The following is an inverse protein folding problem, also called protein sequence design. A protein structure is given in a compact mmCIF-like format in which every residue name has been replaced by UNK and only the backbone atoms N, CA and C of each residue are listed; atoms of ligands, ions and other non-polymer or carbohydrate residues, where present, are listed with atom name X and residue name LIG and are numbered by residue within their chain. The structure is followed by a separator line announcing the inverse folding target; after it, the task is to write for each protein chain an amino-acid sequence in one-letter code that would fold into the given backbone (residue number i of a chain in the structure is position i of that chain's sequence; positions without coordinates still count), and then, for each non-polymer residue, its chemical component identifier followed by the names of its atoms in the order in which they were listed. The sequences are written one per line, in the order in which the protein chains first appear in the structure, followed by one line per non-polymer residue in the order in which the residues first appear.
data_IF_167352841647
#
_entry.id   IF_167352841647
#
_cell.length_a   1.000
_cell.length_b   1.000
_cell.length_c   1.000
_cell.angle_alpha   90.00
_cell.angle_beta   90.00
_cell.angle_gamma   90.00
#
_symmetry.space_group_name_H-M   'P 1'
#
loop_
_entity.id
_entity.type
_entity.pdbx_description
1 polymer ?
#
# COMPACT_ATOMS: atom_id res chain seq x y z
N UNK A 1 13.83 57.18 7.64
CA UNK A 1 15.00 56.31 7.31
C UNK A 1 16.38 56.00 8.21
N UNK A 2 16.91 54.91 8.50
CA UNK A 2 16.26 53.75 8.70
C UNK A 2 17.26 52.65 9.45
N UNK A 3 16.75 51.54 10.25
CA UNK A 3 17.21 50.27 9.98
C UNK A 3 16.56 49.49 10.98
N UNK A 4 16.39 47.93 10.00
CA UNK A 4 16.65 47.35 9.24
C UNK A 4 17.00 45.46 10.47
N UNK A 5 17.00 44.16 9.83
CA UNK A 5 17.06 42.96 10.34
C UNK A 5 16.24 42.75 11.06
N UNK A 6 15.42 41.31 11.50
CA UNK A 6 15.78 40.40 10.53
C UNK A 6 14.91 39.37 10.65
N UNK A 7 14.41 38.94 10.42
CA UNK A 7 14.01 37.38 10.60
C UNK A 7 14.35 36.17 11.64
N UNK A 8 13.54 35.59 12.27
CA UNK A 8 13.31 34.77 13.37
C UNK A 8 12.47 33.58 12.55
N UNK A 9 13.10 32.72 11.82
CA UNK A 9 12.19 31.66 10.99
C UNK A 9 11.27 30.69 11.61
N UNK A 10 10.43 30.90 10.87
CA UNK A 10 9.31 29.24 10.54
C UNK A 10 9.65 28.44 11.33
N UNK A 11 9.33 28.07 12.67
CA UNK A 11 9.66 26.57 13.35
C UNK A 11 8.60 25.92 13.08
N UNK A 12 8.99 24.78 12.22
CA UNK A 12 8.01 23.51 12.14
C UNK A 12 6.93 23.61 12.69
N UNK A 13 6.00 24.17 10.83
CA UNK A 13 4.34 23.37 10.75
C UNK A 13 5.14 21.87 10.55
N UNK A 14 4.98 20.81 11.38
CA UNK A 14 5.47 19.76 11.73
C UNK A 14 3.53 19.52 10.64
N UNK A 15 3.39 18.78 9.78
CA UNK A 15 2.38 18.93 8.63
C UNK A 15 1.99 17.78 9.59
N UNK A 16 0.72 17.69 10.50
CA UNK A 16 0.05 17.26 11.54
C UNK A 16 -0.24 15.46 10.55
N UNK A 17 0.06 14.71 11.08
CA UNK A 17 -0.04 13.13 10.40
C UNK A 17 -1.47 13.15 10.02
N UNK A 18 -1.37 13.04 8.52
CA UNK A 18 -2.80 12.73 7.46
C UNK A 18 -3.24 11.63 8.94
N UNK A 19 -4.70 11.88 8.73
CA UNK A 19 -5.47 11.04 9.85
C UNK A 19 -5.84 9.68 8.64
N UNK A 20 -5.19 8.53 8.62
CA UNK A 20 -5.09 7.38 7.85
C UNK A 20 -7.20 7.17 8.80
N UNK A 21 -7.42 7.60 7.03
CA UNK A 21 -9.18 6.83 7.49
C UNK A 21 -9.05 5.96 7.92
N UNK A 22 -9.97 5.55 9.45
CA UNK A 22 -10.17 4.50 10.02
C UNK A 22 -10.96 3.37 9.30
N UNK A 23 -10.43 3.01 8.82
CA UNK A 23 -10.74 1.46 7.55
C UNK A 23 -10.90 0.55 8.82
N UNK A 24 -12.48 -0.35 8.80
CA UNK A 24 -12.93 -1.09 9.66
C UNK A 24 -11.74 -2.34 9.82
N UNK A 25 -11.34 -2.87 10.94
CA UNK A 25 -10.28 -4.12 11.07
C UNK A 25 -10.10 -4.97 9.99
N UNK A 26 -11.53 -5.20 9.20
CA UNK A 26 -11.22 -6.15 8.10
C UNK A 26 -11.27 -5.50 7.20
N UNK A 27 -10.68 -4.56 6.90
CA UNK A 27 -9.88 -4.08 5.63
C UNK A 27 -9.13 -3.75 5.55
N UNK A 28 -8.28 -3.31 4.01
CA UNK A 28 -6.79 -2.50 3.92
C UNK A 28 -6.78 -1.86 3.05
N UNK A 29 -6.41 -1.14 2.99
CA UNK A 29 -5.86 0.30 2.30
C UNK A 29 -4.98 -0.21 0.90
N UNK A 30 -4.90 -0.71 -0.22
CA UNK A 30 -4.26 -0.59 -0.90
C UNK A 30 -4.20 0.84 -2.01
N UNK A 31 -2.84 0.80 -2.21
CA UNK A 31 -2.45 1.98 -2.91
C UNK A 31 -1.33 2.04 -3.97
N UNK A 32 -1.34 2.71 -5.09
CA UNK A 32 -1.18 2.45 -6.35
C UNK A 32 -0.44 3.61 -7.13
N UNK A 33 0.20 4.52 -7.46
CA UNK A 33 0.59 5.45 -8.55
C UNK A 33 -0.60 6.42 -7.90
N UNK A 34 -0.71 6.90 -6.19
CA UNK A 34 -1.92 7.98 -5.94
C UNK A 34 -3.19 7.30 -5.55
N UNK A 35 -3.67 6.37 -6.52
CA UNK A 35 -5.08 5.54 -6.42
C UNK A 35 -4.94 4.49 -5.27
N UNK A 36 -6.11 4.80 -4.34
CA UNK A 36 -6.32 4.35 -3.23
C UNK A 36 -7.72 3.77 -3.01
N UNK A 37 -7.68 2.03 -3.14
CA UNK A 37 -8.70 1.53 -2.78
C UNK A 37 -8.45 0.13 -1.26
N UNK A 38 -10.18 0.05 -0.65
CA UNK A 38 -10.33 -0.60 0.62
C UNK A 38 -10.89 -1.72 -0.55
N UNK A 39 -9.95 -2.76 0.16
CA UNK A 39 -10.00 -4.28 -0.33
C UNK A 39 -10.39 -5.36 1.33
N UNK A 40 -11.23 -6.34 1.44
CA UNK A 40 -11.60 -6.81 2.50
C UNK A 40 -10.21 -8.12 2.67
N UNK A 41 -9.37 -7.57 4.11
CA UNK A 41 -8.62 -8.33 4.74
C UNK A 41 -8.52 -9.92 3.96
N UNK A 42 -9.87 -10.52 4.43
CA UNK A 42 -10.33 -11.77 4.35
C UNK A 42 -10.03 -12.47 3.06
N UNK A 43 -10.85 -11.33 2.01
CA UNK A 43 -10.55 -11.66 0.39
C UNK A 43 -8.97 -11.75 0.41
N UNK A 44 -8.33 -10.47 0.40
CA UNK A 44 -6.50 -11.00 0.60
C UNK A 44 -5.97 -12.08 0.43
N UNK A 45 -6.53 -12.45 1.95
CA UNK A 45 -6.15 -13.49 2.68
C UNK A 45 -6.05 -14.70 1.88
N UNK A 46 -7.15 -14.89 1.51
CA UNK A 46 -7.65 -16.06 0.95
C UNK A 46 -7.26 -16.30 -0.84
N UNK A 47 -6.92 -14.93 -1.30
CA UNK A 47 -6.61 -15.10 -2.84
C UNK A 47 -4.44 -15.52 -2.87
N UNK A 48 -4.34 -15.72 -1.48
CA UNK A 48 -2.76 -15.57 -1.21
C UNK A 48 -2.33 -14.49 -2.40
N UNK A 49 -0.63 -14.77 -2.13
CA UNK A 49 0.09 -13.63 -3.16
C UNK A 49 -0.04 -13.54 -4.41
N UNK A 50 -0.25 -14.58 -5.54
CA UNK A 50 -0.37 -14.34 -6.66
C UNK A 50 -1.56 -14.22 -7.39
N UNK A 51 -2.73 -14.56 -6.31
CA UNK A 51 -3.81 -14.46 -6.84
C UNK A 51 -4.43 -12.57 -6.49
N UNK A 52 -3.77 -12.06 -5.64
CA UNK A 52 -3.15 -11.16 -5.01
C UNK A 52 -2.89 -10.21 -5.99
N UNK A 53 -1.68 -10.41 -6.36
CA UNK A 53 -0.81 -9.83 -7.82
C UNK A 53 -1.72 -9.70 -8.97
N UNK A 54 -2.78 -11.29 -9.26
CA UNK A 54 -3.11 -10.60 -10.39
C UNK A 54 -4.23 -10.09 -10.21
N UNK A 55 -5.08 -9.61 -9.16
CA UNK A 55 -5.97 -8.97 -8.71
C UNK A 55 -5.77 -7.45 -9.20
N UNK A 56 -4.74 -7.15 -8.64
CA UNK A 56 -3.86 -5.52 -8.26
C UNK A 56 -3.55 -5.11 -9.83
N UNK A 57 -3.13 -6.20 -10.84
CA UNK A 57 -2.98 -5.90 -12.23
C UNK A 57 -4.06 -5.42 -12.64
N UNK A 58 -5.09 -6.56 -12.63
CA UNK A 58 -6.94 -6.36 -13.33
C UNK A 58 -6.91 -4.50 -13.06
N UNK A 59 -7.23 -4.47 -11.47
CA UNK A 59 -7.48 -2.98 -11.20
C UNK A 59 -6.72 -1.79 -11.56
N UNK A 60 -5.50 -2.22 -11.44
CA UNK A 60 -4.66 -0.80 -11.65
C UNK A 60 -3.71 -0.61 -12.44
N UNK A 61 -4.26 -1.84 -13.65
CA UNK A 61 -3.26 -2.02 -14.97
C UNK A 61 -4.11 -2.05 -15.56
N UNK A 62 -5.24 -2.73 -15.95
CA UNK A 62 -5.50 -3.63 -17.26
C UNK A 62 -7.11 -2.74 -17.07
N UNK A 63 -7.59 -2.16 -15.82
CA UNK A 63 -8.63 -0.81 -15.56
C UNK A 63 -9.66 -2.08 -15.96
N UNK A 64 -9.37 -3.26 -15.22
CA UNK A 64 -11.05 -4.22 -15.20
C UNK A 64 -10.95 -4.72 -13.69
N UNK A 65 -12.22 -4.88 -13.09
CA UNK A 65 -12.25 -5.77 -12.07
C UNK A 65 -11.16 -7.36 -12.21
N UNK A 66 -11.04 -7.82 -10.49
CA UNK A 66 -10.51 -8.90 -10.07
C UNK A 66 -10.22 -9.75 -11.03
N UNK A 67 -9.55 -10.03 -11.66
CA UNK A 67 -9.73 -11.10 -13.19
C UNK A 67 -9.69 -12.66 -12.26
N UNK A 68 -10.34 -13.41 -12.18
CA UNK A 68 -10.90 -14.31 -11.90
C UNK A 68 -10.93 -15.31 -13.25
N UNK A 69 -10.40 -16.03 -14.07
CA UNK A 69 -9.64 -17.07 -15.16
C UNK A 69 -9.49 -16.38 -16.63
N UNK A 70 -9.45 -15.12 -16.54
CA UNK A 70 -8.84 -14.65 -17.44
C UNK A 70 -7.39 -14.46 -18.22
N UNK A 71 -6.76 -15.16 -19.41
CA UNK A 71 -5.65 -14.87 -19.78
C UNK A 71 -4.23 -14.22 -19.17
N UNK A 72 -3.90 -14.54 -18.24
CA UNK A 72 -2.66 -13.46 -17.36
C UNK A 72 -1.29 -13.56 -18.05
N UNK A 73 -1.12 -12.84 -18.91
CA UNK A 73 -0.20 -12.50 -20.00
C UNK A 73 1.38 -12.35 -18.68
N UNK A 74 1.86 -12.71 -18.20
CA UNK A 74 2.58 -11.99 -16.95
C UNK A 74 4.06 -12.82 -17.08
N UNK A 75 5.00 -12.02 -17.75
CA UNK A 75 6.66 -12.09 -17.41
C UNK A 75 6.55 -10.65 -16.79
N UNK A 76 6.39 -9.59 -17.26
CA UNK A 76 6.71 -8.16 -16.63
C UNK A 76 6.55 -7.78 -15.24
N UNK A 77 5.10 -7.58 -15.22
CA UNK A 77 4.47 -7.10 -14.23
C UNK A 77 4.89 -7.92 -12.90
N UNK A 78 4.41 -9.59 -12.82
CA UNK A 78 5.12 -10.15 -11.85
C UNK A 78 6.77 -10.08 -11.29
N UNK A 79 7.61 -9.44 -12.45
CA UNK A 79 8.68 -9.74 -11.96
C UNK A 79 9.19 -8.88 -11.30
N UNK A 80 8.93 -7.15 -11.81
CA UNK A 80 9.33 -6.10 -11.28
C UNK A 80 8.01 -5.58 -10.01
N UNK A 81 7.04 -5.96 -9.74
CA UNK A 81 5.98 -5.22 -9.11
C UNK A 81 6.63 -5.79 -7.81
N UNK A 82 6.79 -4.94 -6.48
CA UNK A 82 6.86 -5.61 -5.45
C UNK A 82 5.33 -4.86 -4.24
N UNK A 83 5.00 -5.57 -3.63
CA UNK A 83 4.30 -5.17 -2.37
C UNK A 83 4.76 -4.74 -0.88
N UNK A 84 4.44 -3.61 -0.75
CA UNK A 84 4.97 -3.66 0.83
C UNK A 84 3.75 -3.48 1.43
N UNK A 85 3.87 -4.04 2.56
CA UNK A 85 2.97 -3.67 3.85
C UNK A 85 3.34 -2.82 4.94
N UNK A 86 2.71 -2.13 5.45
CA UNK A 86 2.58 -1.55 6.37
C UNK A 86 2.28 -2.01 7.67
N UNK A 87 2.83 -2.41 8.98
CA UNK A 87 2.73 -3.40 10.14
C UNK A 87 2.80 -2.40 11.62
N UNK A 88 2.46 -2.23 12.51
CA UNK A 88 2.71 -1.87 13.52
C UNK A 88 3.80 -2.99 14.43
N UNK A 89 4.73 -2.22 15.06
CA UNK A 89 5.62 -3.03 15.74
C UNK A 89 5.52 -3.32 17.31
N UNK A 90 6.18 -4.12 18.17
CA UNK A 90 5.89 -3.90 19.38
C UNK A 90 5.81 -2.75 20.07
N UNK A 91 6.23 -1.69 19.60
CA UNK A 91 6.28 -0.40 20.09
C UNK A 91 5.20 0.44 19.62
N UNK A 92 4.18 -0.16 18.61
CA UNK A 92 2.89 0.60 18.06
C UNK A 92 3.17 1.88 17.13
N UNK A 93 4.69 1.34 16.11
CA UNK A 93 5.18 2.13 15.56
C UNK A 93 4.78 1.62 14.07
N UNK A 94 4.86 2.27 12.81
CA UNK A 94 4.54 2.23 11.90
C UNK A 94 6.11 1.50 10.88
N UNK A 95 6.15 0.19 10.67
CA UNK A 95 6.96 -0.24 9.56
C UNK A 95 6.60 -1.20 8.45
N UNK A 96 7.63 -0.85 7.30
CA UNK A 96 7.11 -1.04 6.38
C UNK A 96 8.01 -2.29 5.67
N UNK A 97 7.72 -3.80 5.36
CA UNK A 97 8.20 -4.46 4.99
C UNK A 97 7.62 -5.22 3.69
N UNK A 98 8.02 -6.09 2.98
CA UNK A 98 7.90 -6.60 1.55
C UNK A 98 7.10 -7.79 2.04
N UNK A 99 5.59 -8.04 1.07
CA UNK A 99 4.96 -9.14 2.13
C UNK A 99 5.64 -10.47 1.31
N UNK A 100 5.73 -11.42 2.26
CA UNK A 100 6.37 -12.79 1.59
C UNK A 100 5.05 -13.35 1.04
N UNK A 101 5.91 -14.61 0.30
CA UNK A 101 4.79 -15.51 -0.26
C UNK A 101 4.34 -17.06 1.26
N UNK A 102 5.45 -16.84 1.98
CA UNK A 102 5.26 -17.75 2.94
C UNK A 102 4.33 -16.96 4.44
N UNK A 103 3.41 -17.70 4.86
CA UNK A 103 2.82 -16.94 6.25
C UNK A 103 1.63 -15.35 5.54
N UNK A 104 1.72 -15.72 4.38
CA UNK A 104 0.65 -14.70 3.37
C UNK A 104 -0.49 -14.20 4.39
N UNK A 105 -1.28 -15.49 4.78
CA UNK A 105 -2.32 -15.07 5.58
C UNK A 105 -2.58 -13.90 6.42
N UNK A 106 -1.18 -14.84 7.48
CA UNK A 106 -0.80 -14.32 8.60
C UNK A 106 -0.27 -12.76 8.62
N UNK A 107 0.51 -12.74 7.77
CA UNK A 107 0.86 -11.57 7.91
C UNK A 107 -0.23 -10.27 7.03
N UNK A 108 -1.47 -10.47 6.49
CA UNK A 108 -2.27 -9.97 5.98
C UNK A 108 -2.99 -10.04 7.06
N UNK A 109 -3.11 -10.43 8.05
CA UNK A 109 -4.19 -10.34 9.26
C UNK A 109 -3.80 -9.30 10.02
N UNK A 110 -2.62 -8.59 9.88
CA UNK A 110 -1.63 -7.78 10.87
C UNK A 110 -1.43 -6.59 9.60
N UNK A 111 -1.35 -6.48 8.50
CA UNK A 111 -1.08 -5.68 8.14
C UNK A 111 -2.14 -4.46 8.18
N UNK A 112 -1.67 -2.88 8.21
CA UNK A 112 -2.45 -1.85 8.19
C UNK A 112 -2.51 -1.10 6.78
N UNK A 113 -1.61 -1.06 6.09
CA UNK A 113 -1.87 -0.28 4.72
C UNK A 113 -1.15 -1.69 3.22
N UNK A 114 -1.35 -1.68 2.16
CA UNK A 114 -0.35 -2.31 1.13
C UNK A 114 -0.06 -1.08 -0.02
N UNK A 115 1.08 -1.27 -0.02
CA UNK A 115 1.60 -0.35 -1.44
C UNK A 115 2.14 -1.51 -2.37
N UNK A 116 1.64 -1.07 -3.94
CA UNK A 116 2.14 -1.68 -4.86
C UNK A 116 3.09 -0.85 -5.41
N UNK A 117 3.94 -1.20 -5.48
CA UNK A 117 5.53 -0.77 -5.97
C UNK A 117 5.81 -1.70 -7.44
N UNK A 118 5.58 -0.59 -8.16
CA UNK A 118 5.90 -1.11 -9.73
C UNK A 118 6.64 0.32 -10.37
N UNK A 119 7.61 0.17 -11.04
CA UNK A 119 8.43 1.11 -12.20
C UNK A 119 7.64 0.76 -13.29
N UNK A 120 6.86 1.81 -12.89
CA UNK A 120 6.60 2.36 -14.80
C UNK A 120 7.82 2.94 -15.71
N UNK A 121 7.71 1.70 -16.80
CA UNK A 121 9.07 1.57 -18.06
C UNK A 121 8.25 2.74 -18.08
#
# INVERSE_FOLDING_TARGET
MPDNSGTGANRDQLSSPTPIPRVPQSWVMVTYSGETHAMGRDGIANLGKLGFMKCLYGIFVAGNSCVEGGGYVSPHFLKFAQIRGTFYDAQHNMRSADLAYIGWAEMIQNVVTIQLVYPKA
#
